data_IF_894276166164
#
_entry.id   IF_894276166164
#
_cell.length_a   1.000
_cell.length_b   1.000
_cell.length_c   1.000
_cell.angle_alpha   90.00
_cell.angle_beta   90.00
_cell.angle_gamma   90.00
#
_symmetry.space_group_name_H-M   'P 1'
#
loop_
_entity.id
_entity.type
_entity.pdbx_description
1 polymer ?
#
# COMPACT_ATOMS: atom_id res chain seq x y z
N UNK A 1 21.41 -6.97 -15.27
CA UNK A 1 21.91 -5.32 -15.13
C UNK A 1 22.49 -5.33 -13.82
N UNK A 2 23.90 -4.86 -13.55
CA UNK A 2 24.75 -4.56 -12.14
C UNK A 2 24.39 -2.81 -11.91
N UNK A 3 23.49 -2.74 -11.17
CA UNK A 3 23.00 -1.46 -11.08
C UNK A 3 24.13 -1.17 -9.86
N UNK A 4 24.83 0.01 -9.79
CA UNK A 4 26.08 0.73 -9.57
C UNK A 4 25.88 1.39 -8.47
N UNK A 5 25.47 0.25 -6.82
CA UNK A 5 26.17 1.13 -5.32
C UNK A 5 27.44 1.00 -5.67
N UNK A 6 28.27 1.28 -6.52
CA UNK A 6 29.28 1.80 -5.86
C UNK A 6 29.79 2.46 -4.62
N UNK A 7 30.28 1.33 -3.50
CA UNK A 7 30.53 2.04 -1.77
C UNK A 7 31.25 3.27 -1.93
N UNK A 8 32.10 3.99 -2.92
CA UNK A 8 32.47 5.18 -2.91
C UNK A 8 31.86 5.86 -3.86
N UNK A 9 30.59 5.76 -4.62
CA UNK A 9 30.72 7.14 -5.99
C UNK A 9 28.92 6.67 -6.07
N UNK A 10 28.18 5.69 -5.00
CA UNK A 10 26.83 5.24 -5.72
C UNK A 10 25.88 5.78 -4.58
N UNK A 11 24.30 5.92 -4.79
CA UNK A 11 23.67 6.01 -3.86
C UNK A 11 23.47 5.24 -2.56
N UNK A 12 22.98 6.29 -1.31
CA UNK A 12 23.17 5.38 -0.34
C UNK A 12 21.46 4.52 -0.73
N UNK A 13 22.10 3.20 0.65
CA UNK A 13 20.90 2.52 0.78
C UNK A 13 19.21 3.09 1.09
N UNK A 14 19.38 3.93 1.77
CA UNK A 14 18.34 5.21 2.33
C UNK A 14 18.10 5.83 1.43
N UNK A 15 19.01 6.52 0.37
CA UNK A 15 18.10 7.22 -1.03
C UNK A 15 17.70 5.87 -1.93
N UNK A 16 18.35 4.87 -2.21
CA UNK A 16 17.61 3.77 -3.29
C UNK A 16 16.07 3.53 -2.45
N UNK A 17 16.28 3.51 -1.03
CA UNK A 17 15.20 3.19 -0.91
C UNK A 17 13.79 4.34 -0.78
N UNK A 18 14.31 5.37 -0.29
CA UNK A 18 13.35 6.79 -0.40
C UNK A 18 12.88 6.93 -1.87
N UNK A 19 13.79 6.62 -3.17
CA UNK A 19 13.19 6.70 -4.34
C UNK A 19 12.61 5.80 -5.08
N UNK A 20 12.98 4.30 -4.12
CA UNK A 20 12.01 3.59 -4.48
C UNK A 20 10.07 3.47 -3.95
N UNK A 21 9.99 4.09 -2.59
CA UNK A 21 8.92 4.72 -1.97
C UNK A 21 7.96 6.00 -3.13
N UNK A 22 9.29 7.11 -3.40
CA UNK A 22 8.45 8.10 -3.80
C UNK A 22 8.24 7.94 -5.27
N UNK A 23 8.92 7.16 -6.16
CA UNK A 23 8.70 7.25 -7.52
C UNK A 23 7.83 5.70 -8.27
N UNK A 24 8.87 4.42 -7.16
CA UNK A 24 8.53 3.14 -8.16
C UNK A 24 7.14 2.78 -7.31
N UNK A 25 6.87 2.94 -6.10
CA UNK A 25 5.54 2.29 -5.53
C UNK A 25 4.28 2.72 -5.84
N UNK A 26 4.36 4.18 -5.97
CA UNK A 26 2.83 4.95 -6.64
C UNK A 26 2.62 4.86 -7.91
N UNK A 27 3.74 4.51 -8.56
CA UNK A 27 3.49 4.10 -10.18
C UNK A 27 2.70 2.70 -10.27
N UNK A 28 3.60 1.95 -9.72
CA UNK A 28 3.35 0.36 -9.73
C UNK A 28 2.06 0.18 -9.20
N UNK A 29 1.75 0.97 -7.87
CA UNK A 29 0.45 0.74 -7.34
C UNK A 29 -0.62 1.66 -7.65
N UNK A 30 -0.63 2.71 -8.40
CA UNK A 30 -1.79 3.21 -8.85
C UNK A 30 -2.99 2.71 -9.73
N UNK A 31 -2.64 1.62 -10.86
CA UNK A 31 -3.78 1.10 -11.05
C UNK A 31 -4.46 -0.16 -10.00
N UNK A 32 -3.76 -0.29 -8.55
CA UNK A 32 -4.52 -1.30 -7.61
C UNK A 32 -5.90 -1.63 -8.08
N UNK A 33 -6.06 -0.59 -7.70
CA UNK A 33 -7.83 -0.31 -7.68
C UNK A 33 -8.87 -0.92 -8.85
N UNK A 34 -7.82 -1.49 -10.34
CA UNK A 34 -8.78 -2.42 -11.13
C UNK A 34 -8.21 -3.63 -10.90
N UNK A 35 -7.94 -4.54 -10.57
CA UNK A 35 -7.25 -5.71 -10.36
C UNK A 35 -7.05 -6.70 -8.96
N UNK A 36 -7.56 -5.40 -7.72
CA UNK A 36 -7.29 -6.18 -6.39
C UNK A 36 -8.54 -5.93 -5.50
N UNK A 37 -9.12 -6.95 -6.14
CA UNK A 37 -10.98 -7.12 -5.44
C UNK A 37 -11.22 -8.45 -4.33
N UNK A 38 -12.35 -8.13 -3.58
CA UNK A 38 -12.43 -9.46 -2.81
C UNK A 38 -12.67 -10.72 -3.37
N UNK A 39 -13.19 -10.81 -4.67
CA UNK A 39 -13.65 -11.85 -5.65
C UNK A 39 -12.55 -12.72 -6.53
N UNK A 40 -11.49 -11.40 -6.70
CA UNK A 40 -10.77 -12.18 -8.36
C UNK A 40 -9.22 -11.32 -7.83
N UNK A 41 -8.22 -11.78 -6.82
CA UNK A 41 -7.51 -11.13 -7.06
C UNK A 41 -6.38 -11.62 -8.40
N UNK A 42 -5.93 -10.61 -9.27
CA UNK A 42 -5.14 -11.30 -10.06
C UNK A 42 -3.77 -11.66 -9.58
N UNK A 43 -3.89 -12.85 -9.72
CA UNK A 43 -2.40 -13.43 -9.14
C UNK A 43 -1.30 -13.14 -9.76
N UNK A 44 -1.16 -13.06 -11.06
CA UNK A 44 -0.29 -12.02 -12.21
C UNK A 44 0.32 -11.08 -11.93
N UNK A 45 -0.72 -9.82 -11.65
CA UNK A 45 -0.22 -8.61 -11.50
C UNK A 45 -0.10 -8.87 -10.05
N UNK A 46 -0.10 -9.56 -8.96
CA UNK A 46 0.43 -9.45 -7.93
C UNK A 46 1.62 -10.31 -7.97
N UNK A 47 2.52 -11.25 -8.59
CA UNK A 47 3.51 -11.40 -9.12
C UNK A 47 4.64 -10.67 -9.83
N UNK A 48 4.20 -9.69 -10.71
CA UNK A 48 4.11 -8.93 -10.83
C UNK A 48 5.03 -7.61 -9.81
N UNK A 49 4.22 -7.22 -9.37
CA UNK A 49 4.32 -6.27 -8.15
C UNK A 49 5.49 -6.99 -6.74
N UNK A 50 5.30 -8.34 -6.86
CA UNK A 50 6.41 -9.17 -5.91
C UNK A 50 7.93 -9.13 -6.69
N UNK A 51 7.77 -9.38 -7.73
CA UNK A 51 9.40 -9.75 -8.63
C UNK A 51 9.80 -8.47 -8.36
N UNK A 52 8.92 -7.12 -8.53
CA UNK A 52 9.44 -5.66 -8.87
C UNK A 52 10.07 -5.42 -7.93
N UNK A 53 9.34 -5.93 -6.54
CA UNK A 53 10.26 -5.43 -4.92
C UNK A 53 11.22 -6.36 -5.11
N UNK A 54 10.84 -7.31 -4.87
CA UNK A 54 12.33 -8.32 -4.68
C UNK A 54 13.71 -7.51 -5.73
N UNK A 55 13.34 -7.23 -7.17
CA UNK A 55 14.51 -6.33 -7.82
C UNK A 55 14.81 -4.98 -6.75
N UNK A 56 13.86 -4.61 -6.34
CA UNK A 56 14.02 -3.05 -5.34
C UNK A 56 14.70 -3.11 -4.20
N UNK A 57 14.19 -4.12 -3.62
CA UNK A 57 14.90 -5.14 -2.15
C UNK A 57 16.27 -5.41 -2.16
N UNK A 58 16.89 -6.20 -3.65
CA UNK A 58 18.07 -6.49 -4.03
C UNK A 58 19.27 -5.30 -4.18
N UNK A 59 18.52 -4.23 -4.63
CA UNK A 59 18.92 -3.21 -5.17
C UNK A 59 19.38 -2.00 -4.29
N UNK A 60 18.30 -1.72 -3.08
CA UNK A 60 18.78 -1.03 -1.80
C UNK A 60 19.60 -2.06 -0.68
N UNK A 61 19.46 -3.10 -0.81
CA UNK A 61 20.34 -4.05 0.05
C UNK A 61 21.75 -4.24 -0.31
N UNK A 62 22.32 -4.39 -1.86
CA UNK A 62 22.92 -5.00 -2.62
C UNK A 62 23.44 -6.51 -2.29
N UNK A 63 22.54 -7.07 -1.74
CA UNK A 63 22.48 -8.66 -1.03
C UNK A 63 22.87 -9.41 -2.14
N UNK A 64 23.00 -11.01 -2.22
CA UNK A 64 23.09 -11.93 -3.40
C UNK A 64 21.44 -12.44 -3.94
N UNK A 65 21.56 -12.30 -5.41
CA UNK A 65 20.22 -12.73 -5.45
C UNK A 65 19.86 -14.02 -5.16
N UNK A 66 20.44 -15.12 -4.73
CA UNK A 66 19.98 -16.01 -4.19
C UNK A 66 19.61 -16.08 -2.53
N UNK A 67 19.66 -15.03 -1.88
CA UNK A 67 19.07 -14.75 -0.71
C UNK A 67 17.52 -14.66 -0.53
N UNK A 68 16.71 -14.84 0.60
CA UNK A 68 15.33 -15.05 0.30
C UNK A 68 14.71 -14.03 0.36
N UNK A 69 13.29 -13.60 0.04
CA UNK A 69 13.24 -12.55 -0.40
C UNK A 69 12.62 -11.80 0.94
N UNK A 70 11.58 -12.84 2.03
CA UNK A 70 11.31 -12.19 3.17
C UNK A 70 12.58 -11.65 3.73
N UNK A 71 13.68 -12.34 4.02
CA UNK A 71 14.54 -11.49 4.76
C UNK A 71 15.30 -10.15 3.93
N UNK A 72 15.35 -10.39 2.57
CA UNK A 72 15.35 -8.99 1.88
C UNK A 72 14.59 -7.98 2.48
N UNK A 73 13.21 -8.08 2.25
CA UNK A 73 12.16 -7.07 2.15
C UNK A 73 12.86 -6.50 3.86
N UNK A 74 12.60 -7.45 4.86
CA UNK A 74 12.77 -6.55 6.26
C UNK A 74 14.14 -5.92 6.26
N UNK A 75 15.00 -6.56 5.88
CA UNK A 75 16.52 -5.42 6.10
C UNK A 75 16.73 -4.51 5.16
N UNK A 76 15.75 -4.21 3.93
CA UNK A 76 15.29 -2.93 3.10
C UNK A 76 14.71 -2.43 4.14
N UNK A 77 13.68 -2.76 5.04
CA UNK A 77 12.56 -2.10 5.92
C UNK A 77 11.76 -1.76 4.89
N UNK A 78 11.38 -2.80 4.01
CA UNK A 78 9.80 -2.27 3.13
C UNK A 78 8.81 -3.54 3.47
N UNK A 79 7.81 -2.89 3.38
CA UNK A 79 6.77 -3.56 3.83
C UNK A 79 6.13 -4.94 2.78
N UNK A 80 5.74 -5.96 3.17
CA UNK A 80 5.25 -6.77 1.80
C UNK A 80 4.43 -6.48 1.40
N UNK A 81 4.57 -6.91 -0.06
CA UNK A 81 3.40 -6.19 -1.24
C UNK A 81 1.82 -6.44 -0.65
N UNK A 82 1.71 -7.57 -0.18
CA UNK A 82 0.04 -8.35 -0.32
C UNK A 82 -0.21 -7.23 1.12
N UNK A 83 0.36 -6.82 2.19
CA UNK A 83 0.17 -6.13 3.57
C UNK A 83 0.04 -4.50 2.54
N UNK A 84 0.65 -4.38 1.95
CA UNK A 84 1.08 -2.52 1.51
C UNK A 84 -0.60 -3.04 0.75
N UNK A 85 -1.32 -3.39 -0.18
CA UNK A 85 -2.20 -3.36 -1.20
C UNK A 85 -3.22 -3.44 -0.12
N UNK A 86 -3.42 -4.20 1.32
CA UNK A 86 -4.32 -4.51 2.29
C UNK A 86 -4.39 -3.10 2.51
N UNK A 87 -3.70 -2.44 2.50
CA UNK A 87 -3.05 -1.06 3.80
C UNK A 87 -3.74 -0.08 2.69
N UNK A 88 -3.55 0.25 1.29
CA UNK A 88 -4.18 0.89 0.44
C UNK A 88 -5.82 0.91 0.11
N UNK A 89 -6.16 -0.31 0.07
CA UNK A 89 -7.49 -0.30 0.15
C UNK A 89 -8.01 -0.16 0.88
N UNK A 90 -7.94 -0.61 2.65
CA UNK A 90 -8.91 -0.04 3.63
C UNK A 90 -8.34 1.71 3.84
N UNK A 91 -7.44 2.68 3.51
CA UNK A 91 -7.42 3.75 3.13
C UNK A 91 -7.89 4.30 2.61
N UNK A 92 -8.31 3.73 1.40
CA UNK A 92 -8.85 4.23 0.29
C UNK A 92 -10.61 4.00 0.62
N UNK A 93 -10.72 3.21 1.31
CA UNK A 93 -12.64 3.35 1.38
C UNK A 93 -12.50 4.00 3.36
N UNK A 94 -11.78 4.03 4.12
CA UNK A 94 -11.81 5.30 4.87
C UNK A 94 -11.67 6.83 4.30
N UNK A 95 -11.30 7.07 3.13
CA UNK A 95 -11.47 8.18 2.83
C UNK A 95 -12.11 8.53 1.83
N UNK A 96 -12.93 7.71 1.27
CA UNK A 96 -14.39 7.27 0.64
C UNK A 96 -15.37 7.95 2.06
N UNK A 97 -15.33 6.80 2.92
CA UNK A 97 -16.13 6.70 4.16
C UNK A 97 -16.19 8.10 5.13
N UNK A 98 -15.14 8.98 4.56
CA UNK A 98 -15.30 10.35 5.61
C UNK A 98 -15.46 11.28 4.57
N UNK A 99 -15.99 11.53 3.61
CA UNK A 99 -16.65 11.95 2.51
C UNK A 99 -18.14 12.98 2.73
N UNK A 100 -18.18 13.64 2.39
CA UNK A 100 -19.90 14.21 2.57
C UNK A 100 -20.50 13.25 1.82
N UNK A 101 -22.07 13.17 2.62
CA UNK A 101 -22.92 12.69 2.31
C UNK A 101 -23.64 12.86 0.62
N UNK A 102 -23.05 13.89 0.15
CA UNK A 102 -22.77 14.46 -1.08
C UNK A 102 -22.23 13.98 -2.48
N UNK A 103 -21.07 13.54 -1.69
CA UNK A 103 -20.20 13.43 -2.33
C UNK A 103 -20.67 12.16 -3.83
N UNK A 104 -20.42 12.23 -5.00
CA UNK A 104 -20.79 11.40 -6.08
C UNK A 104 -19.69 9.97 -5.69
N UNK A 105 -18.45 9.90 -5.23
CA UNK A 105 -17.99 9.00 -5.19
C UNK A 105 -18.58 7.89 -4.40
N UNK A 106 -19.09 8.68 -3.05
CA UNK A 106 -19.91 8.04 -1.80
C UNK A 106 -21.65 7.32 -1.92
N UNK A 107 -21.85 8.33 -3.62
CA UNK A 107 -23.11 7.18 -3.69
C UNK A 107 -23.19 6.10 -4.14
N UNK A 108 -21.52 5.99 -5.72
CA UNK A 108 -21.25 5.35 -6.10
C UNK A 108 -20.40 3.82 -5.29
N UNK A 109 -20.52 4.21 -4.09
CA UNK A 109 -20.04 3.27 -3.44
C UNK A 109 -20.79 2.50 -2.86
N UNK A 110 -20.73 1.00 -2.98
CA UNK A 110 -21.74 0.10 -2.09
C UNK A 110 -21.55 0.05 -0.66
N UNK A 111 -23.29 0.07 0.07
CA UNK A 111 -22.81 0.47 1.43
C UNK A 111 -21.94 -0.79 2.20
N UNK A 112 -22.08 -1.75 1.69
CA UNK A 112 -21.69 -2.93 2.27
C UNK A 112 -19.85 -2.92 2.26
N UNK A 113 -18.97 -1.95 1.16
CA UNK A 113 -17.65 -2.15 1.24
C UNK A 113 -17.94 -1.18 2.02
N UNK A 114 -18.14 0.32 2.18
CA UNK A 114 -18.14 1.62 3.40
C UNK A 114 -18.15 0.31 4.93
N UNK A 115 -18.59 -0.43 5.58
CA UNK A 115 -18.81 -1.32 6.16
C UNK A 115 -17.71 -1.54 6.75
N UNK A 116 -16.64 -2.23 5.70
CA UNK A 116 -15.07 -2.67 5.85
C UNK A 116 -13.94 -1.79 6.55
N UNK A 117 -14.88 -0.10 6.63
CA UNK A 117 -14.36 0.87 7.05
C UNK A 117 -14.14 1.08 8.41
N UNK A 118 -13.95 -0.01 9.16
CA UNK A 118 -14.27 0.03 10.93
C UNK A 118 -12.37 0.75 11.05
N UNK A 119 -12.27 2.04 11.62
CA UNK A 119 -11.18 2.59 12.30
C UNK A 119 -10.68 1.89 13.18
N UNK A 120 -8.94 1.60 12.94
CA UNK A 120 -8.00 1.38 13.93
C UNK A 120 -8.28 2.75 15.06
N UNK A 121 -8.14 1.61 16.48
CA UNK A 121 -8.68 3.02 17.43
C UNK A 121 -7.88 3.73 17.62
N UNK A 122 -6.75 3.92 17.44
CA UNK A 122 -5.87 4.82 17.61
C UNK A 122 -6.22 6.47 16.24
N UNK A 123 -6.62 5.53 14.77
CA UNK A 123 -7.32 6.40 14.21
C UNK A 123 -8.26 7.15 14.56
N UNK A 124 -8.97 6.27 15.16
CA UNK A 124 -10.45 7.08 15.67
C UNK A 124 -9.87 7.94 16.50
N UNK A 125 -9.40 7.69 17.45
CA UNK A 125 -9.07 9.19 18.48
C UNK A 125 -8.24 9.78 18.08
N UNK A 126 -7.44 10.26 16.93
CA UNK A 126 -7.18 11.23 16.04
C UNK A 126 -8.61 12.09 15.18
N UNK A 127 -9.38 11.95 14.99
CA UNK A 127 -10.71 11.68 14.34
C UNK A 127 -11.09 12.90 15.00
N UNK A 128 -12.01 13.65 14.84
CA UNK A 128 -12.78 15.01 15.23
C UNK A 128 -14.43 13.70 14.67
N UNK A 129 -15.23 14.66 16.23
CA UNK A 129 -16.19 13.86 16.56
C UNK A 129 -17.45 13.76 15.19
N UNK A 130 -17.38 14.74 14.60
CA UNK A 130 -18.24 14.79 13.13
C UNK A 130 -17.84 13.81 11.84
N UNK A 131 -16.53 13.36 12.04
CA UNK A 131 -15.42 12.06 11.41
C UNK A 131 -16.40 10.92 11.87
N UNK A 132 -16.17 10.41 13.45
CA UNK A 132 -16.20 9.89 13.83
C UNK A 132 -17.92 9.27 14.04
N UNK A 133 -18.72 10.06 13.99
CA UNK A 133 -20.20 9.87 13.99
C UNK A 133 -20.74 9.24 12.32
N UNK A 134 -19.71 10.14 11.56
CA UNK A 134 -20.09 9.31 10.05
C UNK A 134 -19.39 7.81 9.94
N UNK A 135 -18.51 7.81 10.51
CA UNK A 135 -17.86 6.26 10.02
C UNK A 135 -18.77 5.21 10.95
N UNK A 136 -19.03 5.88 12.05
CA UNK A 136 -19.86 4.44 12.75
C UNK A 136 -21.58 4.73 12.72
N UNK A 137 -22.24 5.49 11.78
CA UNK A 137 -23.33 5.61 11.01
C UNK A 137 -23.30 4.43 10.00
N UNK A 138 -21.51 4.40 8.79
CA UNK A 138 -21.78 3.67 7.69
C UNK A 138 -21.59 2.47 8.25
N UNK A 139 -20.94 1.75 9.48
CA UNK A 139 -20.71 0.62 10.24
C UNK A 139 -22.08 0.30 10.75
N UNK A 140 -22.94 0.89 11.38
CA UNK A 140 -24.24 0.42 12.22
C UNK A 140 -25.72 0.66 11.54
N UNK A 141 -25.49 0.65 10.22
CA UNK A 141 -26.61 0.32 9.38
C UNK A 141 -26.43 -1.12 8.24
#
# INVERSE_FOLDING_TARGET
MHMLGNSTRGLSPKQCRLLYWSCVVPIATYGYRLWYFDGTRNKGAMNQLKRMQRKAALWITGAFHTSPTGGLEALAGLIPVHIMLKKLATCTVYRVATLSDTHPLRSMMGKGLLKRAAPHARSAALMTPAMRGKVKSTVGS
#
